data_IF_022915908088
#
_entry.id   IF_022915908088
#
_cell.length_a   1.000
_cell.length_b   1.000
_cell.length_c   1.000
_cell.angle_alpha   90.00
_cell.angle_beta   90.00
_cell.angle_gamma   90.00
#
_symmetry.space_group_name_H-M   'P 1'
#
loop_
_entity.id
_entity.type
_entity.pdbx_description
1 polymer ?
#
# COMPACT_ATOMS: atom_id res chain seq x y z
N UNK A 1 -7.93 18.32 -11.30
CA UNK A 1 -6.47 18.13 -11.24
C UNK A 1 -6.27 16.78 -11.87
N UNK A 2 -4.21 16.67 -12.10
CA UNK A 2 -4.20 15.84 -12.47
C UNK A 2 -3.98 14.91 -11.69
N UNK A 3 -3.87 13.69 -12.41
CA UNK A 3 -3.27 12.09 -11.93
C UNK A 3 -2.35 12.01 -10.66
N UNK A 4 -1.00 12.87 -11.35
CA UNK A 4 -0.01 13.03 -10.15
C UNK A 4 0.19 13.64 -8.97
N UNK A 5 -0.59 14.39 -9.41
CA UNK A 5 -1.33 15.66 -8.26
C UNK A 5 -2.34 14.52 -7.08
N UNK A 6 -3.17 14.24 -7.44
CA UNK A 6 -4.02 13.34 -6.98
C UNK A 6 -2.94 12.06 -6.45
N UNK A 7 -2.24 11.21 -6.59
CA UNK A 7 -0.95 10.64 -6.26
C UNK A 7 -0.50 10.87 -5.33
N UNK A 8 0.17 12.16 -5.07
CA UNK A 8 0.68 12.83 -4.37
C UNK A 8 0.29 13.46 -2.85
N UNK A 9 -1.11 13.93 -3.45
CA UNK A 9 -1.55 13.81 -1.73
C UNK A 9 -2.17 12.90 -1.63
N UNK A 10 -2.53 12.11 -1.55
CA UNK A 10 -2.63 10.42 -1.36
C UNK A 10 -1.53 10.21 -0.59
N UNK A 11 -0.17 9.94 -0.93
CA UNK A 11 0.98 9.79 -0.34
C UNK A 11 1.25 10.40 0.33
N UNK A 12 0.91 11.83 0.79
CA UNK A 12 1.01 12.96 1.76
C UNK A 12 0.23 11.67 2.97
N UNK A 13 -0.76 11.49 2.88
CA UNK A 13 -1.75 11.34 4.11
C UNK A 13 -1.36 9.99 4.44
N UNK A 14 -0.77 9.07 3.77
CA UNK A 14 -0.35 7.89 3.79
C UNK A 14 1.11 8.30 4.77
N UNK A 15 1.87 9.15 4.61
CA UNK A 15 3.13 9.69 5.19
C UNK A 15 2.68 10.37 6.70
N UNK A 16 1.66 10.98 6.92
CA UNK A 16 1.32 11.58 7.61
C UNK A 16 0.20 10.42 9.62
N UNK A 17 -0.82 9.36 8.27
CA UNK A 17 -1.08 8.51 8.89
C UNK A 17 -0.04 7.44 9.43
N UNK A 18 1.03 7.11 8.78
CA UNK A 18 2.11 6.64 9.50
C UNK A 18 2.98 7.08 10.28
N UNK A 19 2.79 8.63 10.54
CA UNK A 19 3.62 9.16 11.74
C UNK A 19 2.77 8.60 13.15
N UNK A 20 1.16 8.82 12.71
CA UNK A 20 0.59 8.38 13.80
C UNK A 20 0.45 7.01 14.65
N UNK A 21 0.43 6.43 13.40
CA UNK A 21 0.55 4.75 13.55
C UNK A 21 1.92 4.56 14.18
N UNK A 22 2.75 5.05 14.23
CA UNK A 22 4.20 4.84 14.85
C UNK A 22 4.02 5.33 16.25
N UNK A 23 3.62 6.35 16.23
CA UNK A 23 3.37 7.06 17.62
C UNK A 23 2.56 5.95 18.54
N UNK A 24 1.24 5.86 18.08
CA UNK A 24 0.44 4.76 18.80
C UNK A 24 0.73 3.31 18.93
N UNK A 25 1.22 2.94 18.36
CA UNK A 25 2.20 1.49 18.00
C UNK A 25 3.10 1.62 19.25
N UNK A 26 4.48 2.58 19.11
CA UNK A 26 5.17 2.57 20.43
C UNK A 26 4.82 3.25 21.61
N UNK A 27 3.99 3.72 21.89
CA UNK A 27 3.20 4.11 22.80
C UNK A 27 2.19 3.18 23.77
N UNK A 28 2.15 1.87 22.98
CA UNK A 28 1.75 0.83 23.57
C UNK A 28 2.27 -0.32 23.21
N UNK A 29 3.29 -0.35 22.80
CA UNK A 29 4.01 -1.42 22.42
C UNK A 29 3.53 -2.73 21.60
N UNK A 30 2.73 -2.03 21.12
CA UNK A 30 2.03 -2.90 19.62
C UNK A 30 2.45 -3.31 18.54
N UNK A 31 2.94 -4.18 18.03
CA UNK A 31 3.83 -4.38 17.09
C UNK A 31 3.20 -5.36 15.64
N UNK A 32 2.41 -5.10 14.58
CA UNK A 32 2.35 -6.39 13.51
C UNK A 32 3.55 -7.23 13.51
N UNK A 33 3.66 -8.51 14.05
CA UNK A 33 4.71 -9.26 13.35
C UNK A 33 5.50 -9.15 11.83
N UNK A 34 6.82 -9.30 11.93
CA UNK A 34 7.23 -9.48 10.66
C UNK A 34 6.68 -10.80 10.26
N UNK A 35 6.55 -11.55 8.59
CA UNK A 35 5.92 -12.18 7.98
C UNK A 35 4.64 -12.06 8.08
N UNK A 36 4.27 -11.46 9.07
CA UNK A 36 2.28 -11.56 8.87
C UNK A 36 1.34 -11.34 7.56
N UNK A 37 0.65 -12.17 7.38
CA UNK A 37 -0.01 -11.78 5.83
C UNK A 37 -1.63 -11.89 5.97
N UNK A 38 -2.55 -12.11 7.35
CA UNK A 38 -3.81 -12.82 7.87
C UNK A 38 -4.74 -11.34 7.29
N UNK A 39 -3.85 -10.16 7.30
CA UNK A 39 -4.93 -8.79 6.42
C UNK A 39 -4.81 -9.19 5.37
N UNK A 40 -4.17 -10.03 4.45
CA UNK A 40 -4.23 -10.19 3.06
C UNK A 40 -5.21 -10.97 2.64
N UNK A 41 -5.16 -12.19 3.81
CA UNK A 41 -5.90 -13.42 3.23
C UNK A 41 -7.70 -13.33 3.71
N UNK A 42 -7.99 -12.27 3.98
CA UNK A 42 -9.08 -11.55 4.06
C UNK A 42 -9.74 -11.88 2.94
N UNK A 43 -10.79 -12.40 2.38
CA UNK A 43 -11.40 -12.05 1.18
C UNK A 43 -12.56 -10.82 1.27
N UNK A 44 -13.34 -10.25 1.87
CA UNK A 44 -13.91 -8.95 2.72
C UNK A 44 -13.72 -7.64 2.63
N UNK A 45 -12.63 -7.66 2.01
CA UNK A 45 -12.13 -6.51 1.87
C UNK A 45 -12.81 -5.20 1.09
N UNK A 46 -13.45 -4.53 1.89
CA UNK A 46 -13.95 -3.16 0.94
C UNK A 46 -13.17 -2.45 0.87
N UNK A 47 -13.11 -1.33 -0.36
CA UNK A 47 -11.82 -0.44 -0.44
C UNK A 47 -12.49 0.44 -1.94
N UNK A 48 -11.69 1.62 -1.71
CA UNK A 48 -11.87 2.39 -2.78
C UNK A 48 -11.11 2.99 -3.60
N UNK A 49 -11.56 2.96 -5.06
CA UNK A 49 -10.41 3.05 -5.86
C UNK A 49 -9.21 4.10 -5.91
N UNK A 50 -9.65 4.86 -5.04
CA UNK A 50 -8.86 6.16 -4.84
C UNK A 50 -7.61 5.79 -3.91
N UNK A 51 -7.83 5.32 -2.87
CA UNK A 51 -6.38 4.33 -2.65
C UNK A 51 -5.80 3.81 -2.88
N UNK A 52 -6.00 3.08 -3.85
CA UNK A 52 -4.83 2.26 -5.23
C UNK A 52 -4.04 3.30 -5.89
N UNK A 53 -4.85 4.34 -6.25
CA UNK A 53 -3.77 5.23 -7.20
C UNK A 53 -2.31 5.33 -7.10
N UNK A 54 -2.03 5.03 -5.97
CA UNK A 54 -0.37 5.16 -5.52
C UNK A 54 -0.09 3.73 -6.40
N UNK A 55 -0.62 2.73 -6.06
CA UNK A 55 -0.05 1.34 -6.43
C UNK A 55 -0.43 1.32 -7.92
N UNK A 56 -1.50 1.08 -8.87
CA UNK A 56 -1.96 1.92 -10.16
C UNK A 56 -0.97 2.56 -10.65
N UNK A 57 -0.59 3.46 -9.89
CA UNK A 57 0.64 4.50 -10.82
C UNK A 57 2.20 3.96 -10.51
N UNK A 58 2.35 3.54 -9.29
CA UNK A 58 3.55 2.37 -9.56
C UNK A 58 3.63 1.27 -10.42
N UNK A 59 2.56 0.68 -10.48
CA UNK A 59 2.47 -0.77 -12.16
C UNK A 59 2.58 0.01 -13.14
N UNK A 60 1.98 1.21 -13.28
CA UNK A 60 1.97 2.13 -14.61
C UNK A 60 3.50 2.75 -14.91
N UNK A 61 4.14 3.18 -14.23
CA UNK A 61 5.43 3.31 -14.21
C UNK A 61 6.92 2.46 -14.40
N UNK A 62 6.65 1.46 -13.82
CA UNK A 62 7.32 0.24 -13.98
C UNK A 62 6.76 -0.71 -15.02
N UNK A 63 6.30 -0.16 -15.51
CA UNK A 63 5.40 -0.75 -17.22
C UNK A 63 4.87 -2.37 -17.00
N UNK A 64 3.62 -2.58 -15.47
CA UNK A 64 3.86 -3.94 -15.40
C UNK A 64 1.61 -3.43 -15.17
N UNK A 65 1.57 -2.62 -15.48
CA UNK A 65 0.23 -2.02 -15.13
C UNK A 65 -1.05 -3.20 -16.07
N UNK A 66 -0.89 -3.24 -17.23
CA UNK A 66 -1.40 -3.92 -18.21
C UNK A 66 -1.61 -5.52 -17.70
N UNK A 67 -0.40 -6.06 -17.71
CA UNK A 67 -0.69 -7.69 -17.01
C UNK A 67 -0.88 -7.75 -15.78
N UNK A 68 -0.92 -6.77 -14.98
CA UNK A 68 -1.52 -6.53 -13.20
C UNK A 68 -3.56 -6.97 -14.05
N UNK A 69 -3.58 -5.77 -14.51
CA UNK A 69 -4.90 -5.44 -14.55
C UNK A 69 -5.24 -7.37 -15.41
N UNK A 70 -4.70 -7.59 -16.11
CA UNK A 70 -5.23 -8.93 -16.80
C UNK A 70 -5.02 -10.28 -15.74
N UNK A 71 -4.03 -10.59 -15.05
CA UNK A 71 -4.42 -11.13 -13.94
C UNK A 71 -5.28 -10.82 -12.76
N UNK A 72 -6.04 -9.80 -12.61
CA UNK A 72 -6.82 -9.24 -11.47
C UNK A 72 -8.20 -9.77 -11.84
N UNK A 73 -8.47 -9.61 -13.75
CA UNK A 73 -9.93 -10.03 -14.47
C UNK A 73 -10.10 -11.37 -14.67
N UNK A 74 -9.12 -12.52 -14.04
CA UNK A 74 -9.03 -13.86 -14.44
C UNK A 74 -9.16 -14.41 -12.98
N UNK A 75 -8.39 -13.58 -11.63
CA UNK A 75 -8.56 -13.71 -10.39
C UNK A 75 -10.45 -14.14 -9.70
N UNK A 76 -10.65 -15.01 -9.14
CA UNK A 76 -12.08 -14.99 -8.58
C UNK A 76 -12.09 -15.50 -6.83
N UNK A 77 -10.69 -15.85 -6.17
CA UNK A 77 -10.43 -16.27 -4.92
C UNK A 77 -10.86 -15.23 -4.01
N UNK A 78 -11.13 -13.99 -4.14
CA UNK A 78 -11.56 -12.55 -3.72
C UNK A 78 -10.30 -12.26 -2.80
N UNK A 79 -9.06 -13.02 -2.75
CA UNK A 79 -7.82 -12.62 -2.27
C UNK A 79 -6.94 -11.61 -2.98
N UNK A 80 -6.58 -10.39 -2.02
CA UNK A 80 -5.72 -9.85 -2.57
C UNK A 80 -4.58 -9.89 -3.58
N UNK A 81 -4.49 -9.24 -4.85
CA UNK A 81 -3.06 -9.41 -5.59
C UNK A 81 -1.62 -9.78 -5.24
N UNK A 82 -1.91 -8.32 -4.15
CA UNK A 82 -0.81 -8.15 -3.55
C UNK A 82 -0.37 -9.45 -2.25
N UNK A 83 -1.08 -9.96 -2.49
CA UNK A 83 -0.38 -10.97 -1.31
C UNK A 83 0.54 -12.11 -2.06
N UNK A 84 1.66 -12.55 -0.80
CA UNK A 84 2.19 -13.11 -1.42
C UNK A 84 2.46 -14.21 0.00
N UNK A 85 2.05 -15.50 -0.05
CA UNK A 85 2.06 -16.67 0.87
C UNK A 85 3.47 -17.10 0.95
N UNK A 86 3.91 -17.20 2.21
CA UNK A 86 5.19 -17.77 2.23
C UNK A 86 5.56 -19.52 3.07
N UNK A 87 3.90 -19.93 2.85
CA UNK A 87 4.42 -21.55 3.35
C UNK A 87 3.58 -21.58 4.40
N UNK A 88 2.26 -21.71 4.85
CA UNK A 88 1.33 -21.73 5.89
C UNK A 88 0.55 -20.90 6.23
N UNK A 89 -0.53 -21.78 7.21
CA UNK A 89 -1.85 -20.57 7.50
C UNK A 89 -0.82 -19.07 7.87
N UNK A 90 -1.62 -18.12 7.89
CA UNK A 90 -1.48 -16.75 8.13
C UNK A 90 -0.15 -16.08 7.74
N UNK A 91 1.36 -17.21 7.13
CA UNK A 91 2.49 -17.14 6.95
C UNK A 91 2.70 -16.24 5.28
N UNK A 92 2.92 -14.88 5.69
CA UNK A 92 2.73 -14.27 4.13
C UNK A 92 2.93 -12.48 4.13
N UNK A 93 3.06 -12.14 3.07
CA UNK A 93 3.32 -10.63 3.20
C UNK A 93 2.74 -10.12 2.04
N UNK A 94 2.46 -8.30 2.23
CA UNK A 94 2.37 -7.87 0.70
C UNK A 94 3.52 -7.87 0.39
N UNK A 95 3.28 -8.07 -1.22
CA UNK A 95 4.64 -7.48 -2.12
C UNK A 95 4.34 -6.33 -2.37
N UNK A 96 3.62 -5.34 -1.96
CA UNK A 96 3.08 -4.32 -2.55
C UNK A 96 3.35 -3.47 -1.23
N UNK A 97 3.95 -3.38 0.13
CA UNK A 97 3.43 -3.11 0.96
C UNK A 97 3.93 -1.49 1.26
N UNK A 98 4.49 -0.98 0.64
CA UNK A 98 4.74 0.30 0.30
C UNK A 98 3.90 1.13 -0.65
N UNK A 99 3.14 0.38 -1.29
CA UNK A 99 1.84 1.48 -2.31
C UNK A 99 0.40 0.68 -1.86
N UNK A 100 0.17 0.08 -0.58
CA UNK A 100 -1.12 -0.22 -0.59
C UNK A 100 -1.40 0.73 0.18
N UNK A 101 -3.27 0.18 0.00
CA UNK A 101 -4.05 1.49 0.04
C UNK A 101 -4.22 1.37 1.89
N UNK A 102 -5.19 2.70 1.80
CA UNK A 102 -5.42 3.48 3.12
C UNK A 102 -6.09 2.26 3.74
N UNK A 103 -7.25 1.48 3.43
CA UNK A 103 -7.66 0.58 4.38
C UNK A 103 -6.30 -0.58 4.76
N UNK A 104 -5.74 -0.87 4.14
CA UNK A 104 -4.43 -2.20 5.01
C UNK A 104 -3.61 -0.98 5.93
N UNK A 105 -3.29 0.57 5.80
CA UNK A 105 -2.55 1.06 6.64
C UNK A 105 -3.19 0.98 7.76
N UNK A 106 -4.69 1.37 7.85
CA UNK A 106 -5.63 1.79 9.48
C UNK A 106 -5.95 0.35 9.66
N UNK A 107 -5.83 -1.06 9.34
CA UNK A 107 -6.56 -2.16 9.81
C UNK A 107 -4.87 -2.86 10.59
N UNK A 108 -5.26 -2.77 11.63
CA UNK A 108 -4.12 -3.17 12.78
C UNK A 108 -3.79 -2.05 14.14
N UNK A 109 -4.45 -0.51 13.92
CA UNK A 109 -4.08 0.08 14.09
C UNK A 109 -4.88 1.57 13.96
N UNK A 110 -6.22 1.44 14.09
CA UNK A 110 -6.68 2.40 13.74
C UNK A 110 -8.03 2.45 15.06
N UNK A 111 -8.53 3.51 14.97
CA UNK A 111 -10.52 3.17 16.39
C UNK A 111 -11.38 3.74 15.24
N UNK A 112 -12.88 2.97 15.68
CA UNK A 112 -13.91 3.12 15.24
C UNK A 112 -14.78 3.91 16.06
N UNK A 113 -15.38 5.31 16.24
CA UNK A 113 -16.79 5.13 16.66
C UNK A 113 -17.44 4.22 16.94
N UNK A 114 -18.33 3.48 17.71
CA UNK A 114 -19.54 2.78 18.08
C UNK A 114 -20.56 3.75 17.88
N UNK A 115 -21.99 3.40 17.39
CA UNK A 115 -23.12 4.18 17.65
C UNK A 115 -23.68 4.70 18.79
N UNK A 116 -22.66 4.22 20.31
CA UNK A 116 -22.51 4.74 21.70
C UNK A 116 -21.69 5.54 21.82
N UNK A 117 -20.49 5.71 21.01
CA UNK A 117 -19.52 7.09 20.86
C UNK A 117 -18.33 6.48 21.42
N UNK A 118 -18.46 5.10 21.69
CA UNK A 118 -16.83 3.81 22.18
C UNK A 118 -16.36 4.29 21.39
N UNK A 119 -14.84 4.33 21.18
CA UNK A 119 -14.15 3.91 20.65
C UNK A 119 -13.31 2.52 20.71
N UNK A 120 -14.15 1.91 19.17
CA UNK A 120 -13.03 0.34 19.22
C UNK A 120 -12.12 0.30 18.59
N UNK A 121 -11.00 -0.71 18.51
CA UNK A 121 -9.68 -0.83 17.93
C UNK A 121 -9.78 -1.70 16.56
N UNK A 122 -9.78 -1.20 15.41
CA UNK A 122 -10.04 -2.04 14.39
C UNK A 122 -8.33 -2.95 14.46
N UNK A 123 -8.07 -3.94 14.72
CA UNK A 123 -7.19 -4.66 14.82
C UNK A 123 -7.37 -6.27 14.98
N UNK A 124 -5.72 -6.91 14.44
CA UNK A 124 -6.16 -8.33 14.13
C UNK A 124 -6.10 -8.89 15.68
N UNK A 125 -6.55 -10.25 15.33
CA UNK A 125 -6.33 -10.96 16.63
C UNK A 125 -5.11 -11.13 17.53
N UNK A 126 -4.04 -10.67 17.09
CA UNK A 126 -2.78 -10.99 17.42
C UNK A 126 -2.66 -9.31 18.34
N UNK A 127 -2.85 -8.91 17.88
CA UNK A 127 -2.60 -6.89 18.37
C UNK A 127 -3.72 -6.97 19.76
N UNK A 128 -4.77 -7.62 19.74
CA UNK A 128 -5.84 -7.50 20.57
C UNK A 128 -5.61 -8.48 21.82
N UNK A 129 -4.66 -9.90 21.44
CA UNK A 129 -4.83 -10.88 22.34
C UNK A 129 -3.33 -9.85 23.20
N UNK A 130 -2.06 -9.50 22.67
CA UNK A 130 -0.79 -8.77 23.05
C UNK A 130 -1.71 -7.63 24.07
N UNK A 131 -2.49 -6.95 23.89
CA UNK A 131 -3.18 -5.95 24.65
C UNK A 131 -3.80 -6.14 25.91
N UNK A 132 -4.89 -7.49 25.51
CA UNK A 132 -5.26 -7.99 27.07
C UNK A 132 -4.52 -8.83 28.11
N UNK A 133 -3.48 -9.59 27.14
CA UNK A 133 -2.01 -10.03 28.32
C UNK A 133 -1.21 -8.84 29.14
N UNK A 134 -1.49 -7.89 28.21
CA UNK A 134 -0.94 -6.37 29.33
C UNK A 134 -1.87 -5.93 30.03
N UNK A 135 -3.32 -6.24 30.24
CA UNK A 135 -4.17 -5.65 30.88
C UNK A 135 -4.40 -3.62 30.07
N UNK A 136 -4.23 -3.90 29.26
CA UNK A 136 -4.10 -2.65 28.58
C UNK A 136 -5.45 -2.46 27.42
N UNK A 137 -6.16 -1.30 27.96
CA UNK A 137 -7.40 -0.92 27.72
C UNK A 137 -7.38 0.31 26.78
N UNK A 138 -7.86 0.50 25.62
CA UNK A 138 -8.31 1.99 24.81
C UNK A 138 -8.45 2.76 26.06
N UNK A 139 -9.11 2.65 27.00
CA UNK A 139 -9.51 3.47 27.57
C UNK A 139 -8.75 4.18 28.46
N UNK A 140 -7.83 3.57 28.83
CA UNK A 140 -6.66 3.36 29.97
C UNK A 140 -5.32 4.01 29.61
N UNK A 141 -5.20 3.85 28.00
CA UNK A 141 -4.26 4.58 27.26
C UNK A 141 -4.32 5.47 26.92
N UNK A 142 -3.36 6.84 27.44
CA UNK A 142 -3.46 8.55 27.00
C UNK A 142 -2.78 8.07 25.12
N UNK A 143 -3.08 7.28 25.38
CA UNK A 143 -2.73 7.27 23.64
C UNK A 143 -3.32 7.49 22.40
N UNK A 144 -3.26 8.32 21.62
CA UNK A 144 -4.18 8.91 20.34
C UNK A 144 -4.09 7.99 19.80
N UNK A 145 -4.81 7.25 19.07
CA UNK A 145 -5.58 6.88 17.67
C UNK A 145 -5.96 7.32 16.59
N UNK A 146 -5.72 6.81 15.41
CA UNK A 146 -6.10 7.29 14.28
C UNK A 146 -7.12 6.80 13.90
N UNK A 147 -8.42 8.06 13.96
CA UNK A 147 -10.05 7.77 13.48
C UNK A 147 -10.00 7.35 12.53
N UNK A 148 -10.75 6.28 12.03
CA UNK A 148 -10.84 5.58 10.41
C UNK A 148 -11.31 6.06 9.86
N UNK A 149 -12.42 7.28 10.30
CA UNK A 149 -13.25 8.20 9.70
C UNK A 149 -12.94 9.39 9.19
N UNK A 150 -11.82 9.67 10.05
CA UNK A 150 -11.57 11.13 9.72
C UNK A 150 -9.92 10.92 8.43
N UNK A 151 -9.29 9.78 8.47
CA UNK A 151 -8.43 9.59 7.23
C UNK A 151 -9.26 9.60 5.99
N UNK A 152 -10.82 8.53 5.95
CA UNK A 152 -11.41 8.45 4.56
C UNK A 152 -12.03 9.65 4.86
N UNK A 153 -12.09 10.90 5.05
CA UNK A 153 -12.54 11.72 5.00
C UNK A 153 -11.87 13.20 4.44
N UNK A 154 -10.30 12.57 5.10
CA UNK A 154 -9.43 13.34 4.13
C UNK A 154 -8.95 12.63 2.71
N UNK A 155 -9.03 11.60 2.64
CA UNK A 155 -9.08 11.01 1.58
C UNK A 155 -10.41 11.51 0.50
N UNK A 156 -11.16 11.45 0.74
CA UNK A 156 -12.51 11.81 -0.80
C UNK A 156 -12.22 13.36 -0.76
N UNK A 157 -11.67 13.89 0.03
CA UNK A 157 -11.65 15.62 -0.38
C UNK A 157 -10.84 15.65 -1.14
N UNK A 158 -9.55 14.72 -1.64
CA UNK A 158 -8.86 14.55 -2.84
C UNK A 158 -9.56 14.50 -4.05
N UNK A 159 -10.49 13.70 -4.35
CA UNK A 159 -11.17 13.19 -5.66
C UNK A 159 -12.32 12.65 -4.91
N UNK A 160 -13.81 13.33 -5.07
CA UNK A 160 -14.84 12.78 -4.69
C UNK A 160 -15.50 11.47 -5.18
N UNK A 161 -15.17 10.76 -6.78
CA UNK A 161 -16.28 10.44 -6.93
C UNK A 161 -15.43 9.05 -6.86
N UNK A 162 -14.23 8.79 -6.89
CA UNK A 162 -13.10 7.59 -6.46
C UNK A 162 -13.32 7.24 -5.38
N UNK A 163 -13.56 8.42 -4.39
CA UNK A 163 -13.41 8.52 -2.75
C UNK A 163 -14.43 7.82 -2.33
N UNK A 164 -15.58 8.13 -3.22
CA UNK A 164 -17.04 7.86 -2.33
C UNK A 164 -17.42 6.40 -2.90
N UNK A 165 -16.98 5.62 -3.29
CA UNK A 165 -17.13 4.40 -3.92
C UNK A 165 -16.30 3.21 -3.60
N UNK A 166 -17.10 2.36 -2.97
CA UNK A 166 -16.71 0.85 -2.24
C UNK A 166 -16.94 -0.07 -2.91
N UNK A 167 -15.62 -1.08 -3.06
CA UNK A 167 -15.84 -2.62 -3.90
C UNK A 167 -15.14 -3.49 -3.35
N UNK A 168 -15.12 -4.51 -3.20
CA UNK A 168 -14.09 -5.52 -3.17
C UNK A 168 -12.37 -5.05 -3.49
N UNK A 169 -11.45 -5.52 -2.87
CA UNK A 169 -10.07 -4.82 -3.01
C UNK A 169 -9.96 -4.57 -4.30
N UNK A 170 -9.64 -5.80 -4.77
CA UNK A 170 -9.23 -6.48 -6.26
C UNK A 170 -10.14 -5.82 -7.14
N UNK A 171 -11.58 -5.69 -7.34
CA UNK A 171 -12.00 -4.21 -7.98
C UNK A 171 -11.64 -3.08 -7.87
N UNK A 172 -11.12 -2.32 -6.43
CA UNK A 172 -11.40 -0.88 -6.67
C UNK A 172 -9.70 -1.12 -7.02
N UNK A 173 -8.67 -2.28 -7.28
CA UNK A 173 -7.60 -1.89 -7.39
C UNK A 173 -7.78 -2.19 -9.23
N UNK A 174 -8.67 -3.08 -10.08
CA UNK A 174 -8.74 -2.42 -10.81
C UNK A 174 -9.05 -1.38 -11.94
N UNK A 175 -10.13 -0.81 -10.62
CA UNK A 175 -10.94 0.38 -11.09
C UNK A 175 -9.61 1.38 -11.04
N UNK A 176 -8.80 1.74 -10.10
CA UNK A 176 -7.42 2.24 -10.19
C UNK A 176 -6.46 2.49 -11.36
N UNK A 177 -6.22 0.62 -10.96
CA UNK A 177 -5.82 0.75 -12.96
C UNK A 177 -6.06 1.09 -13.96
N UNK A 178 -7.33 1.27 -14.33
CA UNK A 178 -8.23 1.80 -15.48
C UNK A 178 -8.35 2.97 -15.51
N UNK A 179 -7.88 3.55 -14.49
CA UNK A 179 -8.08 5.14 -14.39
C UNK A 179 -6.48 5.92 -14.57
N UNK A 180 -5.23 5.34 -14.56
CA UNK A 180 -4.39 5.50 -14.75
C UNK A 180 -3.67 5.49 -15.92
N UNK A 181 -4.20 3.81 -16.64
CA UNK A 181 -4.07 3.62 -17.72
C UNK A 181 -4.81 5.20 -19.06
N UNK A 182 -6.44 5.25 -18.90
CA UNK A 182 -7.24 5.66 -19.67
C UNK A 182 -6.97 7.32 -19.46
N UNK A 183 -6.07 7.65 -18.08
CA UNK A 183 -5.53 9.09 -18.20
C UNK A 183 -4.27 9.02 -19.01
N UNK A 184 -3.71 8.43 -18.99
CA UNK A 184 -2.15 8.37 -20.05
C UNK A 184 -2.67 7.92 -21.72
N UNK A 185 -3.48 7.33 -22.01
CA UNK A 185 -3.93 6.45 -23.15
C UNK A 185 -3.86 7.88 -24.48
N UNK A 186 -3.93 8.90 -23.64
CA UNK A 186 -4.29 10.21 -24.58
C UNK A 186 -3.66 11.66 -24.09
N UNK A 187 -2.69 11.35 -23.05
CA UNK A 187 -1.91 12.16 -22.64
C UNK A 187 0.24 12.11 -22.31
N UNK A 188 1.30 12.16 -22.83
CA UNK A 188 1.90 11.96 -22.50
C UNK A 188 2.81 11.44 -21.79
N UNK A 189 3.42 10.62 -21.17
CA UNK A 189 3.87 10.33 -19.46
C UNK A 189 5.27 10.92 -19.56
N UNK A 190 5.72 12.14 -19.20
CA UNK A 190 7.27 12.28 -19.50
C UNK A 190 7.63 11.70 -17.78
N UNK A 191 8.40 10.81 -17.95
CA UNK A 191 9.22 10.24 -16.83
C UNK A 191 10.29 11.74 -16.00
N UNK A 192 10.00 11.59 -15.00
CA UNK A 192 10.42 12.67 -14.34
C UNK A 192 11.56 12.33 -13.67
N UNK A 193 13.13 12.78 -14.09
CA UNK A 193 14.20 12.39 -13.26
C UNK A 193 14.16 12.32 -12.19
N UNK A 194 14.51 11.57 -11.18
CA UNK A 194 14.91 11.32 -9.68
C UNK A 194 15.38 12.89 -9.73
N UNK A 195 14.62 13.22 -8.34
CA UNK A 195 15.29 14.64 -7.66
C UNK A 195 17.02 14.23 -6.75
N UNK A 196 17.77 14.98 -6.92
CA UNK A 196 18.90 14.01 -5.95
C UNK A 196 18.77 13.93 -4.83
N UNK A 197 17.67 14.64 -4.19
CA UNK A 197 17.10 14.11 -2.68
C UNK A 197 16.04 12.91 -2.30
N UNK A 198 16.14 12.59 -3.56
CA UNK A 198 15.39 10.79 -3.36
C UNK A 198 16.24 9.74 -4.17
N UNK A 199 17.12 9.85 -4.34
CA UNK A 199 18.09 8.97 -4.59
C UNK A 199 18.87 8.70 -2.93
N UNK A 200 18.84 9.97 -2.49
CA UNK A 200 20.16 9.69 -0.95
C UNK A 200 18.93 8.80 -0.06
N UNK A 201 17.69 8.92 -0.02
CA UNK A 201 16.67 8.31 0.59
C UNK A 201 16.96 6.62 0.08
N UNK A 202 16.59 6.50 -1.22
CA UNK A 202 16.44 5.19 -2.12
C UNK A 202 17.71 4.36 -1.58
N UNK A 203 18.79 4.96 -1.87
CA UNK A 203 20.20 4.26 -1.35
C UNK A 203 20.68 3.46 0.26
N UNK A 204 19.37 4.73 1.17
CA UNK A 204 19.46 4.35 2.18
C UNK A 204 18.86 3.57 3.21
N UNK A 205 17.75 2.83 2.27
CA UNK A 205 16.50 1.98 2.94
C UNK A 205 17.17 0.74 2.12
N UNK A 206 17.53 0.46 0.82
CA UNK A 206 17.68 -0.65 0.23
C UNK A 206 19.39 -0.65 -0.07
N UNK A 207 20.18 -0.80 0.91
CA UNK A 207 21.70 -1.28 1.52
C UNK A 207 21.47 -2.66 1.78
N UNK A 208 21.68 -3.96 1.27
CA UNK A 208 21.64 -5.07 1.79
C UNK A 208 22.60 -4.66 3.33
N UNK A 209 21.90 -5.12 4.83
CA UNK A 209 22.69 -5.58 5.54
C UNK A 209 23.20 -6.53 5.52
N UNK A 210 24.58 -5.95 5.35
CA UNK A 210 25.87 -7.19 5.36
C UNK A 210 26.01 -7.58 6.84
N UNK A 211 25.58 -8.66 7.44
CA UNK A 211 26.08 -9.57 8.30
C UNK A 211 27.31 -9.84 7.34
N UNK A 212 28.46 -9.90 8.11
CA UNK A 212 29.84 -10.41 7.56
C UNK A 212 29.90 -11.99 7.36
N UNK A 213 30.35 -13.18 6.56
CA UNK A 213 31.48 -13.99 6.56
C UNK A 213 31.30 -14.04 5.25
N UNK A 214 33.05 -14.01 5.38
CA UNK A 214 34.00 -13.89 3.73
C UNK A 214 33.54 -15.19 2.69
N UNK A 215 32.89 -15.03 1.47
CA UNK A 215 34.08 -15.89 0.06
C UNK A 215 34.23 -15.01 -0.76
N UNK A 216 35.64 -15.39 -1.67
CA UNK A 216 36.34 -14.96 -2.58
C UNK A 216 35.25 -15.62 -3.82
N UNK A 217 34.97 -15.05 -4.77
CA UNK A 217 35.17 -15.32 -6.11
C UNK A 217 33.95 -14.76 -7.06
N UNK A 218 34.53 -14.58 -8.10
CA UNK A 218 33.80 -14.59 -9.75
C UNK A 218 32.77 -13.73 -10.23
N UNK A 219 32.85 -13.27 -11.12
CA UNK A 219 32.32 -12.66 -12.53
C UNK A 219 31.13 -12.97 -12.98
N UNK A 220 29.90 -12.09 -13.49
CA UNK A 220 29.57 -11.97 -14.87
C UNK A 220 28.52 -10.91 -14.97
N UNK A 221 29.13 -10.03 -15.45
CA UNK A 221 28.16 -9.57 -16.92
C UNK A 221 26.41 -9.50 -17.19
N UNK A 222 26.82 -8.05 -17.56
CA UNK A 222 25.84 -8.02 -18.69
C UNK A 222 24.36 -7.90 -19.34
N UNK A 223 23.09 -7.60 -19.34
CA UNK A 223 21.94 -7.51 -20.07
C UNK A 223 20.92 -7.17 -19.43
N UNK A 224 20.83 -5.57 -20.71
CA UNK A 224 19.56 -4.71 -20.78
C UNK A 224 20.26 -3.57 -21.75
N UNK A 225 20.14 -3.51 -22.59
CA UNK A 225 20.32 -2.38 -24.26
C UNK A 225 19.39 -3.54 -24.88
N UNK A 226 18.12 -2.45 -25.33
CA UNK A 226 17.58 -3.25 -26.54
C UNK A 226 15.99 -2.83 -26.08
N UNK A 227 15.15 -2.23 -26.05
CA UNK A 227 13.75 -1.88 -26.42
C UNK A 227 13.57 -0.58 -26.72
N UNK A 228 14.24 0.28 -27.90
CA UNK A 228 13.85 1.34 -28.25
C UNK A 228 13.97 1.24 -29.69
N UNK A 229 13.20 0.81 -30.80
CA UNK A 229 13.09 1.16 -32.17
C UNK A 229 11.80 0.66 -32.56
N UNK A 230 10.98 1.11 -32.87
CA UNK A 230 9.82 0.63 -34.41
C UNK A 230 8.83 1.29 -33.84
N UNK A 231 8.89 2.52 -33.79
CA UNK A 231 7.10 3.20 -34.58
C UNK A 231 7.61 4.53 -35.05
N UNK A 232 8.20 4.20 -36.35
CA UNK A 232 8.11 6.00 -36.78
C UNK A 232 7.78 5.59 -38.23
N UNK A 233 6.39 5.60 -38.50
CA UNK A 233 5.52 6.15 -40.17
C UNK A 233 6.55 6.13 -41.27
N UNK A 234 5.97 5.75 -42.26
CA UNK A 234 5.69 6.07 -43.85
C UNK A 234 5.08 4.77 -44.61
N UNK A 235 3.65 5.03 -44.61
CA UNK A 235 3.47 6.29 -46.13
C UNK A 235 1.71 6.30 -46.26
#
# INVERSE_FOLDING_TARGET
MSILRRVRSIRLIYTNLEKEIRRAASGLEIFCPDTCGMCCEKKDIEATPLEFLPLAMHWFETGIASDKLAELKERQDGVCICYKNLGGEGLGRCSEYENRGLICRLFGYSVNPDRRGSMRLLSCRIIKDSLAARGLTLSSSSVSFPVMTNWYKKLIQIEFSLGNQYFPINTAIIKAIETVLAYYAYRPYRKRKPTKHSTANYKLKNSPAVHGSGDKNHRRLHAMKNYSRHFSVAS
#
